data_IF_425517619660
#
_entry.id   IF_425517619660
#
_cell.length_a   1.000
_cell.length_b   1.000
_cell.length_c   1.000
_cell.angle_alpha   90.00
_cell.angle_beta   90.00
_cell.angle_gamma   90.00
#
_symmetry.space_group_name_H-M   'P 1'
#
loop_
_entity.id
_entity.type
_entity.pdbx_description
1 polymer ?
#
# COMPACT_ATOMS: atom_id res chain seq x y z
N UNK A 1 7.99 -45.68 -28.80
CA UNK A 1 9.36 -45.10 -27.77
C UNK A 1 9.42 -45.45 -26.21
N UNK A 2 9.35 -46.84 -26.19
CA UNK A 2 9.85 -47.39 -25.08
C UNK A 2 10.25 -46.96 -24.19
N UNK A 3 11.68 -46.81 -24.76
CA UNK A 3 13.01 -46.87 -24.13
C UNK A 3 13.23 -45.22 -23.30
N UNK A 4 12.48 -44.25 -24.00
CA UNK A 4 12.72 -42.80 -23.25
C UNK A 4 12.27 -42.64 -21.79
N UNK A 5 11.35 -43.17 -21.79
CA UNK A 5 10.82 -43.30 -20.33
C UNK A 5 10.62 -44.12 -19.33
N UNK A 6 10.92 -45.39 -19.51
CA UNK A 6 11.24 -46.55 -18.91
C UNK A 6 12.46 -46.73 -17.98
N UNK A 7 13.07 -45.54 -18.62
CA UNK A 7 14.80 -45.71 -18.32
C UNK A 7 15.01 -44.93 -16.75
N UNK A 8 14.06 -44.08 -16.38
CA UNK A 8 14.19 -43.61 -14.63
C UNK A 8 13.25 -43.63 -13.80
N UNK A 9 12.43 -44.64 -13.46
CA UNK A 9 11.70 -44.94 -12.23
C UNK A 9 12.28 -44.14 -11.28
N UNK A 10 13.68 -43.28 -10.89
CA UNK A 10 14.26 -43.02 -10.21
C UNK A 10 13.90 -41.14 -9.95
N UNK A 11 13.23 -40.98 -11.52
CA UNK A 11 13.37 -39.33 -11.25
C UNK A 11 11.59 -38.87 -11.13
N UNK A 12 10.83 -40.03 -11.76
CA UNK A 12 9.70 -39.18 -11.19
C UNK A 12 9.73 -39.55 -8.92
N UNK A 13 10.42 -40.41 -8.46
CA UNK A 13 10.11 -40.84 -7.08
C UNK A 13 11.40 -39.84 -6.50
N UNK A 14 12.42 -38.81 -7.32
CA UNK A 14 13.45 -38.14 -6.52
C UNK A 14 12.34 -36.65 -7.46
N UNK A 15 11.29 -36.49 -8.15
CA UNK A 15 10.72 -35.12 -8.34
C UNK A 15 9.74 -34.72 -7.23
N UNK A 16 9.36 -36.08 -7.04
CA UNK A 16 7.72 -36.06 -5.76
C UNK A 16 8.88 -36.27 -4.37
N UNK A 17 10.27 -36.55 -4.04
CA UNK A 17 10.94 -36.69 -3.01
C UNK A 17 10.68 -35.71 -3.06
N UNK A 18 11.54 -34.12 -3.80
CA UNK A 18 11.78 -33.11 -3.50
C UNK A 18 10.94 -32.02 -4.07
N UNK A 19 9.33 -32.42 -4.26
CA UNK A 19 8.42 -31.70 -4.04
C UNK A 19 7.90 -31.65 -2.75
N UNK A 20 7.80 -33.17 -1.88
CA UNK A 20 7.08 -32.85 -0.70
C UNK A 20 8.35 -32.41 0.42
N UNK A 21 9.91 -32.43 0.31
CA UNK A 21 10.54 -31.60 1.31
C UNK A 21 10.60 -29.95 1.02
N UNK A 22 9.96 -29.74 -0.20
CA UNK A 22 9.92 -28.10 -0.24
C UNK A 22 8.97 -27.32 0.32
N UNK A 23 7.83 -28.76 0.55
CA UNK A 23 6.48 -28.27 0.77
C UNK A 23 7.14 -28.14 2.27
N UNK A 24 7.12 -29.02 3.29
CA UNK A 24 7.87 -29.39 4.26
C UNK A 24 8.66 -27.80 4.73
N UNK A 25 9.67 -27.59 3.45
CA UNK A 25 10.45 -26.52 4.47
C UNK A 25 9.97 -25.36 4.60
N UNK A 26 9.16 -25.25 3.36
CA UNK A 26 7.90 -23.60 3.41
C UNK A 26 7.14 -24.05 4.27
N UNK A 27 6.61 -25.26 5.07
CA UNK A 27 5.64 -24.78 5.82
C UNK A 27 6.54 -24.40 7.01
N UNK A 28 7.55 -25.12 7.36
CA UNK A 28 7.99 -24.79 8.90
C UNK A 28 8.77 -23.64 8.62
N UNK A 29 9.18 -22.79 7.93
CA UNK A 29 9.54 -21.17 7.44
C UNK A 29 8.81 -20.22 7.44
N UNK A 30 7.57 -20.83 7.32
CA UNK A 30 6.16 -19.73 7.39
C UNK A 30 5.71 -20.29 8.83
N UNK A 31 5.47 -21.00 9.23
CA UNK A 31 5.31 -21.10 11.38
C UNK A 31 6.04 -20.83 11.85
N UNK A 32 7.52 -20.66 11.34
CA UNK A 32 9.00 -20.14 12.07
C UNK A 32 8.18 -18.34 12.19
N UNK A 33 7.85 -17.77 10.98
CA UNK A 33 7.72 -16.79 10.70
C UNK A 33 6.49 -15.79 11.55
N UNK A 34 6.00 -16.94 11.83
CA UNK A 34 4.26 -16.75 12.89
C UNK A 34 4.52 -16.75 14.34
N UNK A 35 5.49 -17.62 14.94
CA UNK A 35 5.61 -17.92 16.07
C UNK A 35 5.80 -17.08 17.08
N UNK A 36 7.33 -16.65 16.50
CA UNK A 36 8.09 -15.46 16.85
C UNK A 36 8.30 -14.57 15.89
N UNK A 37 7.14 -13.07 15.52
CA UNK A 37 7.05 -11.90 14.88
C UNK A 37 8.07 -11.71 15.71
N UNK A 38 9.27 -10.77 15.00
CA UNK A 38 10.12 -9.74 15.49
C UNK A 38 9.37 -8.57 14.77
N UNK A 39 8.53 -8.34 14.38
CA UNK A 39 7.69 -7.28 13.85
C UNK A 39 6.04 -7.04 13.95
N UNK A 40 6.48 -5.77 14.90
CA UNK A 40 4.82 -5.74 15.46
C UNK A 40 4.45 -4.24 14.68
N UNK A 41 2.72 -4.44 14.38
CA UNK A 41 2.22 -3.14 13.69
C UNK A 41 1.72 -2.22 15.18
N UNK A 42 2.12 -0.58 14.85
CA UNK A 42 1.42 0.15 15.58
C UNK A 42 0.26 0.94 14.84
N UNK A 43 -1.22 1.07 15.94
CA UNK A 43 -2.07 1.87 15.26
C UNK A 43 -2.11 2.83 15.83
N UNK A 44 -2.15 3.89 15.58
CA UNK A 44 -3.01 5.72 15.83
C UNK A 44 -4.10 6.27 15.63
N UNK A 45 -4.94 6.68 17.13
CA UNK A 45 -5.83 7.10 16.65
C UNK A 45 -5.94 8.54 16.47
N UNK A 46 -6.44 8.96 15.89
CA UNK A 46 -6.66 11.00 14.94
C UNK A 46 -8.01 11.27 15.65
N UNK A 47 -7.58 12.89 16.33
CA UNK A 47 -8.36 13.27 17.06
C UNK A 47 -8.36 14.81 16.25
N UNK A 48 -9.78 15.17 15.67
CA UNK A 48 -9.94 15.98 14.77
C UNK A 48 -10.34 17.01 15.53
N UNK A 49 -9.74 18.40 15.70
CA UNK A 49 -10.23 20.01 16.01
C UNK A 49 -10.52 20.73 14.99
N UNK A 50 -11.73 21.25 15.09
CA UNK A 50 -12.51 22.28 13.90
C UNK A 50 -12.04 23.61 14.52
N UNK A 51 -11.36 24.46 14.16
CA UNK A 51 -11.78 25.83 14.53
C UNK A 51 -12.58 26.90 13.66
N UNK A 52 -13.94 27.42 14.14
CA UNK A 52 -14.64 27.97 13.15
C UNK A 52 -14.81 29.27 13.83
N UNK A 53 -15.53 30.13 13.32
CA UNK A 53 -16.64 30.98 13.91
C UNK A 53 -15.42 32.01 14.52
N UNK A 54 -13.99 32.58 15.00
CA UNK A 54 -13.30 32.75 15.44
C UNK A 54 -13.13 34.43 14.61
N UNK A 55 -13.38 35.61 15.84
CA UNK A 55 -13.07 36.75 15.06
C UNK A 55 -11.92 37.56 14.53
N UNK A 56 -11.86 37.90 13.45
CA UNK A 56 -10.90 38.34 12.96
C UNK A 56 -10.56 39.49 13.47
N UNK A 57 -8.80 39.90 13.63
CA UNK A 57 -8.46 41.52 13.78
C UNK A 57 -8.66 42.15 12.10
N UNK A 58 -9.27 43.38 12.38
CA UNK A 58 -8.82 43.85 11.14
C UNK A 58 -8.01 45.32 10.92
N UNK A 59 -7.34 44.87 9.78
CA UNK A 59 -6.09 46.04 9.57
C UNK A 59 -6.52 46.83 8.22
N UNK A 60 -7.04 48.11 8.00
CA UNK A 60 -6.75 48.65 7.05
C UNK A 60 -5.30 49.69 6.92
N UNK A 61 -4.55 49.28 5.79
CA UNK A 61 -3.69 49.80 5.41
C UNK A 61 -3.86 51.07 4.18
N UNK A 62 -4.19 52.38 4.45
CA UNK A 62 -4.22 53.16 3.22
C UNK A 62 -3.29 53.52 2.18
N UNK A 63 -1.90 53.40 2.86
CA UNK A 63 -0.73 53.42 1.90
C UNK A 63 -1.09 52.48 0.27
N UNK A 64 -1.24 51.09 0.85
CA UNK A 64 -1.73 50.22 0.12
C UNK A 64 -2.95 49.83 -0.75
N UNK A 65 -3.85 50.76 0.35
CA UNK A 65 -5.26 50.79 -0.24
C UNK A 65 -5.32 49.11 0.10
N UNK A 66 -4.96 48.19 1.30
CA UNK A 66 -5.55 46.82 1.49
C UNK A 66 -6.17 46.62 2.74
N UNK A 67 -6.90 45.83 2.65
CA UNK A 67 -7.45 45.13 4.33
C UNK A 67 -6.69 43.59 4.68
N UNK A 68 -6.14 43.71 5.92
CA UNK A 68 -5.52 42.72 6.23
C UNK A 68 -6.39 41.56 7.56
N UNK A 69 -7.39 40.48 7.54
CA UNK A 69 -7.81 40.26 8.10
C UNK A 69 -6.80 39.17 9.05
N UNK A 70 -6.78 38.99 10.38
CA UNK A 70 -5.74 37.95 10.62
C UNK A 70 -6.56 37.48 12.00
N UNK A 71 -6.44 36.04 12.01
CA UNK A 71 -7.11 35.23 13.09
C UNK A 71 -5.35 34.21 14.12
N UNK A 72 -6.13 34.30 15.15
CA UNK A 72 -4.76 33.29 15.83
C UNK A 72 -5.78 32.26 16.38
N UNK A 73 -4.96 31.02 16.31
CA UNK A 73 -5.72 29.89 16.39
C UNK A 73 -4.70 29.45 17.35
N UNK A 74 -5.36 28.65 18.32
CA UNK A 74 -4.16 27.98 19.46
C UNK A 74 -4.39 26.83 19.20
N UNK A 75 -3.21 25.71 18.36
CA UNK A 75 -3.75 24.51 18.16
C UNK A 75 -3.15 23.73 19.36
N UNK A 76 -3.57 22.32 19.75
CA UNK A 76 -2.63 21.10 20.73
C UNK A 76 -1.25 21.17 19.94
N UNK A 77 -0.41 21.41 20.55
CA UNK A 77 1.48 21.15 20.12
C UNK A 77 1.44 19.54 19.89
N UNK A 78 1.10 18.77 21.43
CA UNK A 78 0.82 17.74 21.55
C UNK A 78 0.61 16.52 20.13
N UNK A 79 1.26 16.14 19.61
CA UNK A 79 1.44 15.11 18.69
C UNK A 79 0.83 15.72 17.31
N UNK A 80 0.66 17.37 17.53
CA UNK A 80 -0.68 17.86 15.93
C UNK A 80 0.53 17.10 14.86
N UNK A 81 0.18 16.75 13.68
CA UNK A 81 0.31 16.26 12.50
C UNK A 81 0.35 17.01 11.35
N UNK A 82 -1.07 17.41 11.39
CA UNK A 82 -1.55 18.75 10.19
C UNK A 82 -2.46 19.26 10.62
N UNK A 83 -2.24 20.48 9.58
CA UNK A 83 -2.96 21.44 9.66
C UNK A 83 -3.83 21.67 8.57
N UNK A 84 -5.37 21.81 8.11
CA UNK A 84 -6.05 22.35 7.17
C UNK A 84 -6.58 23.33 6.99
N UNK A 85 -6.27 24.81 6.46
CA UNK A 85 -7.02 25.93 6.54
C UNK A 85 -7.96 26.10 5.08
N UNK A 86 -8.72 26.31 5.22
CA UNK A 86 -10.12 26.51 4.47
C UNK A 86 -10.54 27.84 4.09
N UNK A 87 -10.26 28.87 3.24
CA UNK A 87 -11.08 30.10 3.61
C UNK A 87 -12.02 30.32 1.97
N UNK A 88 -13.19 30.73 2.10
CA UNK A 88 -14.12 31.11 1.81
C UNK A 88 -14.45 32.55 1.23
N UNK A 89 -15.06 33.22 0.21
CA UNK A 89 -15.78 34.25 0.20
C UNK A 89 -14.87 35.13 -0.38
N UNK A 90 -13.45 34.69 -0.80
CA UNK A 90 -12.63 35.41 -0.98
C UNK A 90 -12.91 36.28 -1.84
N UNK A 91 -12.31 37.25 -2.09
CA UNK A 91 -12.24 38.56 -3.10
C UNK A 91 -10.48 38.07 -4.42
N UNK A 92 -11.13 38.44 -5.70
CA UNK A 92 -10.26 38.35 -6.94
C UNK A 92 -9.17 38.74 -6.33
N UNK A 93 -7.48 38.09 -6.16
CA UNK A 93 -6.35 38.74 -5.78
C UNK A 93 -5.92 39.08 -4.44
N UNK A 94 -6.99 38.28 -4.25
CA UNK A 94 -6.58 38.13 -2.33
C UNK A 94 -5.74 36.96 -2.29
N UNK A 95 -4.72 37.49 -1.05
CA UNK A 95 -3.68 36.83 -0.71
C UNK A 95 -4.00 36.13 0.03
N UNK A 96 -4.05 34.67 0.29
CA UNK A 96 -3.94 33.77 1.73
C UNK A 96 -3.19 33.53 1.99
N UNK A 97 -2.47 33.34 3.65
CA UNK A 97 -1.26 33.62 4.36
C UNK A 97 -1.49 32.40 5.56
N UNK A 98 -0.88 31.17 5.42
CA UNK A 98 -1.20 30.17 6.85
C UNK A 98 0.54 30.08 7.56
N UNK A 99 0.64 30.94 8.35
CA UNK A 99 1.92 31.08 9.06
C UNK A 99 1.93 30.49 10.56
N UNK A 100 3.41 29.62 11.05
CA UNK A 100 3.61 29.43 12.26
C UNK A 100 4.65 29.50 12.81
N UNK A 101 5.23 29.69 13.69
CA UNK A 101 6.12 30.60 14.14
C UNK A 101 7.37 29.05 14.29
N UNK A 102 7.28 27.64 14.39
CA UNK A 102 7.78 26.45 14.09
C UNK A 102 8.21 26.06 12.99
N UNK A 103 7.05 26.77 11.74
CA UNK A 103 7.59 26.59 10.77
C UNK A 103 6.82 24.88 10.26
N UNK A 104 6.09 24.56 8.97
CA UNK A 104 5.19 24.15 8.19
C UNK A 104 5.57 23.44 6.73
N UNK A 105 5.35 22.05 6.93
CA UNK A 105 5.84 21.68 5.50
C UNK A 105 4.44 21.58 4.64
N UNK A 106 4.27 22.25 3.49
CA UNK A 106 3.71 22.47 2.65
C UNK A 106 3.59 22.00 0.84
N UNK A 107 3.09 22.08 0.63
CA UNK A 107 3.14 22.05 -0.88
C UNK A 107 1.62 21.91 -1.97
N UNK A 108 1.52 22.43 -2.99
CA UNK A 108 0.29 22.81 -3.67
C UNK A 108 -0.61 21.38 -3.76
N UNK A 109 0.23 20.41 -4.47
CA UNK A 109 -0.13 19.02 -4.45
C UNK A 109 -0.42 18.09 -3.12
N UNK A 110 -0.28 18.45 -2.54
CA UNK A 110 -0.69 18.00 -0.85
C UNK A 110 -2.01 17.45 -0.66
N UNK A 111 -2.33 16.92 -0.55
CA UNK A 111 -3.74 16.55 -0.18
C UNK A 111 -4.85 16.46 -1.42
N UNK A 112 -4.25 16.73 -3.06
CA UNK A 112 -4.41 16.44 -4.19
C UNK A 112 -4.47 15.05 -4.64
N UNK A 113 -5.90 14.28 -5.16
CA UNK A 113 -6.18 13.28 -5.43
C UNK A 113 -5.10 13.07 -6.91
N UNK A 114 -4.82 11.79 -7.35
CA UNK A 114 -4.00 11.61 -8.50
C UNK A 114 -2.97 12.61 -8.35
N UNK A 115 -2.39 12.90 -7.93
CA UNK A 115 -1.21 13.60 -7.84
C UNK A 115 0.24 12.01 -7.66
N UNK A 116 0.04 12.04 -8.76
CA UNK A 116 1.09 10.87 -8.87
C UNK A 116 2.48 10.94 -9.08
N UNK A 117 3.33 10.12 -8.00
CA UNK A 117 4.49 10.27 -7.92
C UNK A 117 4.91 11.61 -6.79
N UNK A 118 4.09 12.22 -6.15
CA UNK A 118 4.04 13.06 -5.57
C UNK A 118 4.50 12.76 -3.91
N UNK A 119 5.16 12.98 -3.29
CA UNK A 119 5.87 12.56 -1.74
C UNK A 119 6.16 13.96 -1.14
N UNK A 120 5.51 13.93 -0.20
CA UNK A 120 5.89 15.50 1.01
C UNK A 120 7.17 15.20 1.44
N UNK A 121 7.74 14.40 1.87
CA UNK A 121 8.77 13.97 2.14
C UNK A 121 10.23 14.91 1.20
N UNK A 122 9.69 14.76 0.16
CA UNK A 122 10.94 14.96 -0.65
C UNK A 122 10.25 16.27 -1.78
N UNK A 123 9.04 16.92 -1.90
CA UNK A 123 8.61 17.93 -2.28
C UNK A 123 7.61 18.95 -1.37
N UNK A 124 7.64 18.70 -0.38
CA UNK A 124 7.02 19.61 0.94
C UNK A 124 8.39 20.47 1.10
N UNK A 125 7.97 22.01 1.06
CA UNK A 125 9.11 23.20 1.60
C UNK A 125 8.94 23.13 3.16
N UNK A 126 9.39 23.32 4.01
CA UNK A 126 9.41 23.63 5.61
C UNK A 126 9.36 25.08 5.38
N UNK A 127 8.33 26.13 5.83
CA UNK A 127 8.11 27.26 5.67
C UNK A 127 7.54 28.07 6.51
N UNK A 128 7.88 28.82 7.39
CA UNK A 128 7.08 29.72 8.28
C UNK A 128 5.81 30.32 7.72
N UNK A 129 5.95 30.73 6.23
CA UNK A 129 4.14 31.16 6.24
C UNK A 129 4.60 30.62 4.42
N UNK A 130 3.20 30.03 4.46
CA UNK A 130 2.84 29.42 3.41
C UNK A 130 1.66 30.53 2.58
N UNK A 131 1.89 30.66 1.26
CA UNK A 131 0.82 31.66 0.91
C UNK A 131 0.16 31.01 -0.62
N UNK A 132 -1.03 31.38 -0.88
CA UNK A 132 -1.76 31.17 -2.51
C UNK A 132 -2.28 32.79 -2.90
N UNK A 133 -2.60 32.88 -4.04
CA UNK A 133 -3.18 34.17 -4.94
C UNK A 133 -4.22 33.55 -5.66
N UNK A 134 -5.17 34.25 -5.08
CA UNK A 134 -6.72 33.76 -5.24
C UNK A 134 -6.43 34.79 -7.00
N UNK A 135 -6.55 34.14 -7.91
CA UNK A 135 -6.84 34.46 -8.92
C UNK A 135 -8.21 34.81 -9.43
N UNK A 136 -8.84 33.80 -9.44
CA UNK A 136 -10.50 34.02 -9.95
C UNK A 136 -10.89 33.33 -8.13
N UNK A 137 -11.92 34.58 -7.55
CA UNK A 137 -12.60 34.18 -5.97
C UNK A 137 -13.05 32.81 -6.05
N UNK A 138 -13.24 32.78 -4.62
CA UNK A 138 -13.80 31.12 -4.90
C UNK A 138 -13.48 30.79 -2.95
N UNK A 139 -13.10 29.32 -3.20
CA UNK A 139 -12.23 28.17 -1.82
C UNK A 139 -11.22 28.24 -2.41
N UNK A 140 -10.22 28.68 -1.24
CA UNK A 140 -8.99 27.95 -1.25
C UNK A 140 -8.71 27.21 -0.10
N UNK A 141 -8.27 26.04 0.09
CA UNK A 141 -7.51 25.44 0.94
C UNK A 141 -5.97 24.88 0.89
N UNK A 142 -5.22 25.68 1.97
CA UNK A 142 -3.65 24.68 2.48
C UNK A 142 -4.11 24.22 3.64
N UNK A 143 -3.30 22.46 3.03
CA UNK A 143 -3.23 21.55 4.00
C UNK A 143 -1.55 21.52 3.97
N UNK A 144 -0.98 22.25 5.48
CA UNK A 144 0.46 21.66 6.11
C UNK A 144 0.47 20.65 6.92
N UNK A 145 1.72 19.96 7.26
CA UNK A 145 2.45 18.74 7.93
C UNK A 145 3.14 19.67 9.14
N UNK A 146 3.58 19.32 10.14
CA UNK A 146 4.38 19.19 11.05
C UNK A 146 5.62 18.41 11.08
N UNK A 147 5.72 17.30 10.42
CA UNK A 147 6.81 16.80 9.78
C UNK A 147 6.48 16.10 8.79
N UNK A 148 7.30 15.61 7.88
CA UNK A 148 7.71 14.97 6.92
C UNK A 148 7.61 13.18 7.13
N UNK A 149 7.90 12.81 8.57
CA UNK A 149 7.61 11.54 9.46
C UNK A 149 6.46 10.71 8.43
N UNK A 150 6.82 9.81 7.93
CA UNK A 150 5.19 9.22 7.88
C UNK A 150 5.36 8.13 9.52
N UNK A 151 5.73 7.54 9.88
CA UNK A 151 5.54 6.49 11.36
C UNK A 151 4.97 7.72 12.02
N UNK A 152 5.01 9.17 12.14
CA UNK A 152 3.82 10.07 13.11
C UNK A 152 2.13 9.87 12.88
N UNK A 153 2.32 9.45 11.68
CA UNK A 153 0.68 9.33 10.93
C UNK A 153 0.39 8.01 10.46
N UNK A 154 -0.95 7.45 10.59
CA UNK A 154 -1.72 6.50 9.45
C UNK A 154 -1.00 4.77 9.42
N UNK A 155 -0.74 4.67 11.44
CA UNK A 155 0.08 3.43 12.06
C UNK A 155 1.12 2.84 11.21
N UNK A 156 1.73 2.02 11.76
CA UNK A 156 3.13 1.59 11.25
C UNK A 156 3.97 0.70 11.63
N UNK A 157 5.40 -0.12 11.52
CA UNK A 157 5.66 -0.98 12.29
C UNK A 157 6.83 -0.91 12.68
N UNK A 158 7.36 -1.48 13.85
CA UNK A 158 8.79 -1.68 14.16
C UNK A 158 9.05 -2.96 14.89
N UNK A 159 10.19 -2.98 14.80
CA UNK A 159 11.26 -4.71 15.08
C UNK A 159 11.70 -4.65 16.43
N UNK A 160 11.07 -5.41 17.11
CA UNK A 160 11.21 -5.33 18.26
C UNK A 160 11.67 -6.91 19.01
N UNK A 161 12.12 -7.34 19.75
CA UNK A 161 12.44 -8.81 20.90
C UNK A 161 10.81 -8.97 20.96
N UNK A 162 10.55 -7.94 22.34
CA UNK A 162 9.21 -8.23 23.01
C UNK A 162 8.16 -6.99 22.52
N UNK A 163 6.80 -7.26 23.30
CA UNK A 163 5.77 -6.21 22.71
C UNK A 163 6.30 -5.16 23.68
N UNK A 164 7.05 -5.30 24.80
CA UNK A 164 7.48 -3.92 25.38
C UNK A 164 8.08 -3.14 24.66
N UNK A 165 8.95 -3.77 24.23
CA UNK A 165 10.08 -3.03 23.11
C UNK A 165 9.50 -2.49 22.10
N UNK A 166 8.58 -3.23 21.61
CA UNK A 166 8.09 -2.40 20.28
C UNK A 166 7.11 -1.30 20.83
N UNK A 167 6.48 -1.54 21.67
CA UNK A 167 5.87 -0.08 22.06
C UNK A 167 6.36 0.94 22.44
N UNK A 168 8.06 0.69 23.00
CA UNK A 168 8.60 2.07 23.14
C UNK A 168 9.13 2.34 22.12
N UNK A 169 9.44 1.97 21.08
CA UNK A 169 9.85 2.24 19.59
C UNK A 169 8.65 3.28 18.73
N UNK A 170 7.48 2.47 19.18
CA UNK A 170 6.52 2.77 18.39
C UNK A 170 5.87 4.30 19.32
N UNK A 171 5.99 4.34 20.36
CA UNK A 171 5.81 5.55 21.28
C UNK A 171 6.97 7.00 20.76
N UNK A 172 8.31 6.62 20.79
CA UNK A 172 9.29 6.93 20.12
C UNK A 172 9.07 7.45 18.92
N UNK A 173 8.60 7.04 17.57
CA UNK A 173 7.92 7.37 16.71
C UNK A 173 6.95 8.14 16.34
N UNK A 174 6.08 8.00 17.45
CA UNK A 174 4.28 9.02 17.06
C UNK A 174 4.71 10.37 17.83
N UNK A 175 5.36 9.86 19.11
CA UNK A 175 5.60 11.34 20.14
C UNK A 175 6.15 12.33 19.60
N UNK A 176 5.30 13.89 19.49
CA UNK A 176 5.95 14.93 19.21
C UNK A 176 5.31 15.85 19.80
N UNK A 177 6.51 17.15 20.00
CA UNK A 177 5.70 18.16 20.31
C UNK A 177 5.91 19.47 19.35
N UNK A 178 4.53 20.03 18.88
CA UNK A 178 4.97 20.85 17.78
C UNK A 178 5.03 22.46 18.99
N UNK A 179 6.25 23.12 18.65
CA UNK A 179 6.36 24.15 19.20
C UNK A 179 6.68 25.60 18.86
N UNK A 180 6.36 26.78 18.35
CA UNK A 180 4.92 27.34 19.34
C UNK A 180 3.68 26.45 17.92
N UNK A 181 2.88 25.92 19.00
CA UNK A 181 1.62 25.59 18.07
C UNK A 181 0.35 26.63 18.04
N UNK A 182 0.67 27.76 17.75
CA UNK A 182 0.14 28.76 17.83
C UNK A 182 0.06 29.06 15.96
N UNK A 183 -1.11 28.83 15.36
CA UNK A 183 -1.33 28.84 13.85
C UNK A 183 -1.85 30.61 13.79
N UNK A 184 -1.50 31.34 12.79
CA UNK A 184 -1.65 32.58 12.63
C UNK A 184 -2.33 32.62 10.70
N UNK A 185 -3.46 32.76 10.66
CA UNK A 185 -4.09 32.85 9.32
C UNK A 185 -3.93 34.59 8.70
N UNK A 186 -3.62 34.59 7.67
CA UNK A 186 -3.72 36.23 7.12
C UNK A 186 -4.75 36.08 6.16
N UNK A 187 -5.62 36.70 5.95
CA UNK A 187 -5.98 37.11 4.61
C UNK A 187 -6.32 38.41 3.90
N UNK A 188 -5.47 38.88 2.91
CA UNK A 188 -5.21 40.15 2.65
C UNK A 188 -6.34 40.84 0.91
N UNK A 189 -6.81 41.71 1.27
CA UNK A 189 -7.77 42.10 -0.06
C UNK A 189 -7.35 43.38 -0.35
N UNK A 190 -8.09 43.50 -1.31
CA UNK A 190 -7.72 45.10 -1.89
C UNK A 190 -8.82 45.63 -1.31
N UNK A 191 -8.97 46.83 -1.18
CA UNK A 191 -9.93 47.90 -1.13
C UNK A 191 -10.14 48.36 1.02
N UNK A 192 -10.90 48.65 0.97
CA UNK A 192 -10.91 49.18 2.43
C UNK A 192 -12.26 48.19 2.28
N UNK A 193 -12.25 47.07 2.88
CA UNK A 193 -13.65 45.87 2.96
C UNK A 193 -13.79 45.69 4.76
N UNK A 194 -15.35 45.92 4.93
CA UNK A 194 -15.99 45.99 6.38
C UNK A 194 -16.43 44.79 6.38
N UNK A 195 -16.53 43.69 5.13
CA UNK A 195 -16.92 41.86 5.38
C UNK A 195 -15.69 41.32 5.59
N UNK A 196 -15.21 40.32 6.65
CA UNK A 196 -14.91 39.68 6.82
C UNK A 196 -15.33 38.32 5.39
N UNK A 197 -13.58 37.93 5.23
CA UNK A 197 -14.10 36.22 3.99
C UNK A 197 -14.03 35.33 5.51
N UNK A 198 -14.98 34.24 5.22
CA UNK A 198 -15.37 32.87 6.08
C UNK A 198 -13.39 32.25 6.05
N UNK A 199 -13.64 31.50 7.37
CA UNK A 199 -11.79 30.61 7.43
C UNK A 199 -12.66 29.68 8.22
N UNK A 200 -11.88 28.16 8.05
CA UNK A 200 -12.25 27.22 8.78
C UNK A 200 -10.66 26.54 8.68
N UNK A 201 -9.76 26.41 10.05
CA UNK A 201 -9.34 25.75 10.09
C UNK A 201 -9.30 24.49 11.12
N UNK A 202 -8.50 22.97 10.41
CA UNK A 202 -8.87 21.86 11.23
C UNK A 202 -7.62 21.52 11.69
N UNK A 203 -7.52 20.87 12.69
CA UNK A 203 -6.00 20.91 13.17
C UNK A 203 -6.32 18.99 13.65
N UNK A 204 -4.94 18.30 13.67
CA UNK A 204 -5.42 17.30 13.63
C UNK A 204 -4.38 16.29 14.76
N UNK A 205 -4.48 15.93 15.78
CA UNK A 205 -3.45 15.55 16.66
C UNK A 205 -3.27 13.88 16.67
N UNK A 206 -2.20 13.32 16.55
CA UNK A 206 -2.45 11.52 16.09
C UNK A 206 -1.71 10.86 17.71
N UNK A 207 -2.55 10.10 18.28
CA UNK A 207 -1.81 9.55 19.17
C UNK A 207 -1.98 8.06 18.93
N UNK A 208 -0.61 7.34 20.02
CA UNK A 208 -0.57 5.88 19.76
C UNK A 208 -1.94 4.96 20.74
N UNK A 209 -2.38 4.32 19.42
CA UNK A 209 -3.73 3.38 20.22
C UNK A 209 -3.16 1.89 20.76
N UNK A 210 -2.89 0.86 20.19
CA UNK A 210 -2.46 0.32 20.40
C UNK A 210 -1.03 -0.91 19.56
N UNK A 211 -0.83 -1.58 20.11
CA UNK A 211 0.47 -2.88 19.38
C UNK A 211 -0.07 -3.75 19.83
N UNK A 212 0.16 -4.69 18.45
CA UNK A 212 0.21 -5.86 18.11
C UNK A 212 1.43 -7.06 17.31
N UNK A 213 1.59 -8.22 17.28
CA UNK A 213 2.58 -8.96 16.34
C UNK A 213 2.08 -8.65 15.22
N UNK A 214 2.88 -8.60 14.17
CA UNK A 214 2.52 -8.92 12.83
C UNK A 214 2.17 -10.60 12.43
N UNK A 215 0.90 -10.36 12.17
CA UNK A 215 0.28 -11.97 12.12
C UNK A 215 -0.38 -12.16 10.63
N UNK A 216 0.14 -13.18 10.37
CA UNK A 216 0.25 -13.82 8.34
C UNK A 216 -1.10 -14.73 9.11
N UNK A 217 -2.06 -14.84 7.95
CA UNK A 217 -3.00 -15.58 8.16
C UNK A 217 -1.96 -17.06 7.21
N UNK A 218 -2.34 -18.00 8.15
CA UNK A 218 -0.76 -18.97 7.26
C UNK A 218 -1.63 -20.18 6.84
N UNK A 219 -2.91 -19.77 6.97
CA UNK A 219 -4.05 -20.80 6.11
C UNK A 219 -4.41 -20.06 4.53
N UNK A 220 -4.61 -18.94 4.90
CA UNK A 220 -5.15 -18.49 3.67
C UNK A 220 -3.81 -18.56 2.78
N UNK A 221 -2.40 -17.76 3.00
CA UNK A 221 -0.99 -17.94 2.46
C UNK A 221 -1.06 -19.26 1.91
N UNK A 222 -0.99 -19.92 2.91
CA UNK A 222 -0.66 -21.30 2.23
C UNK A 222 -1.86 -22.38 0.89
N UNK A 223 -3.03 -21.41 1.23
CA UNK A 223 -4.36 -22.03 0.13
C UNK A 223 -3.39 -21.11 -1.33
N UNK A 224 -3.13 -19.83 -1.35
CA UNK A 224 -2.61 -19.43 -2.38
C UNK A 224 -1.58 -19.95 -2.47
N UNK A 225 -0.58 -20.26 -2.08
CA UNK A 225 0.68 -20.95 -2.21
C UNK A 225 0.79 -22.25 -2.77
N UNK A 226 -0.21 -23.15 -2.40
CA UNK A 226 -0.52 -24.67 -2.64
C UNK A 226 -1.36 -24.77 -3.72
N UNK A 227 -2.36 -23.08 -4.37
CA UNK A 227 -3.10 -23.29 -5.84
C UNK A 227 -1.62 -22.71 -7.02
N UNK A 228 -0.91 -21.83 -6.39
CA UNK A 228 0.29 -21.28 -7.18
C UNK A 228 1.24 -22.69 -7.48
N UNK A 229 1.48 -24.24 -6.47
CA UNK A 229 2.08 -24.57 -7.25
C UNK A 229 1.60 -25.61 -7.86
N UNK A 230 0.42 -26.04 -7.34
CA UNK A 230 -0.60 -27.43 -8.30
C UNK A 230 -0.65 -26.63 -9.87
N UNK A 231 -0.87 -25.14 -9.53
CA UNK A 231 -0.52 -24.43 -11.17
C UNK A 231 0.30 -24.53 -12.24
N UNK A 232 1.27 -24.32 -11.59
CA UNK A 232 2.92 -24.71 -11.83
C UNK A 232 2.85 -26.65 -12.74
N UNK A 233 2.68 -27.20 -11.49
CA UNK A 233 2.76 -28.51 -11.89
C UNK A 233 2.05 -28.41 -13.25
N UNK A 234 0.63 -28.24 -13.07
CA UNK A 234 -0.60 -28.86 -13.95
C UNK A 234 -0.13 -27.84 -15.64
N UNK A 235 0.63 -26.95 -15.11
CA UNK A 235 0.89 -26.38 -16.70
C UNK A 235 2.09 -27.36 -17.40
N UNK A 236 2.85 -28.46 -16.02
CA UNK A 236 3.87 -28.91 -17.07
C UNK A 236 3.35 -30.40 -17.67
N UNK A 237 2.62 -30.63 -16.17
CA UNK A 237 2.39 -32.06 -16.31
C UNK A 237 0.81 -32.54 -17.44
N UNK A 238 0.15 -31.65 -17.35
CA UNK A 238 -1.19 -31.86 -18.25
C UNK A 238 -0.48 -31.97 -20.20
N UNK A 239 1.04 -30.81 -20.41
CA UNK A 239 0.79 -31.21 -21.91
C UNK A 239 1.27 -33.11 -21.83
N UNK A 240 2.39 -33.00 -20.73
CA UNK A 240 3.50 -34.12 -20.99
C UNK A 240 2.43 -35.61 -20.93
N UNK A 241 1.19 -35.61 -19.86
CA UNK A 241 0.69 -36.78 -19.66
C UNK A 241 -0.73 -37.01 -21.32
N UNK A 242 -0.84 -36.07 -21.50
CA UNK A 242 -1.54 -35.54 -23.44
C UNK A 242 -0.79 -36.30 -24.30
N UNK A 243 0.45 -35.78 -24.79
CA UNK A 243 1.14 -37.00 -25.38
C UNK A 243 1.30 -38.14 -24.99
N UNK A 244 1.88 -38.38 -23.96
CA UNK A 244 1.94 -39.49 -23.60
C UNK A 244 0.88 -40.73 -23.77
N UNK A 245 -0.57 -40.36 -23.01
CA UNK A 245 -1.92 -40.98 -23.44
C UNK A 245 -1.73 -41.11 -25.37
N UNK A 246 -1.46 -39.99 -25.58
CA UNK A 246 -1.91 -40.50 -26.87
C UNK A 246 -1.34 -40.81 -27.94
N UNK A 247 0.09 -41.20 -27.56
CA UNK A 247 1.12 -42.10 -28.00
C UNK A 247 0.85 -43.37 -28.02
N UNK A 248 0.20 -43.60 -26.35
CA UNK A 248 -0.12 -44.87 -26.04
C UNK A 248 -1.58 -45.91 -26.74
N UNK A 249 -2.22 -44.59 -26.50
CA UNK A 249 -3.70 -44.96 -27.19
C UNK A 249 -3.25 -45.23 -28.94
N UNK A 250 -2.22 -44.93 -29.06
CA UNK A 250 -1.65 -44.65 -31.18
C UNK A 250 -0.97 -46.73 -31.38
N UNK A 251 -0.07 -46.67 -30.34
CA UNK A 251 0.61 -47.58 -29.98
C UNK A 251 -0.20 -48.91 -30.11
N UNK A 252 -1.33 -48.85 -29.24
CA UNK A 252 -2.62 -49.75 -28.90
C UNK A 252 -3.50 -50.47 -30.18
N UNK A 253 -3.28 -49.10 -30.76
CA UNK A 253 -4.72 -49.02 -31.96
C UNK A 253 -3.61 -49.81 -33.08
N UNK A 254 -2.66 -50.01 -33.40
CA UNK A 254 -1.23 -50.30 -34.18
C UNK A 254 -1.23 -51.56 -34.09
N UNK A 255 -0.89 -51.94 -32.91
CA UNK A 255 -0.46 -52.92 -32.30
C UNK A 255 -1.98 -54.05 -32.57
N UNK A 256 -3.38 -53.60 -32.33
CA UNK A 256 -4.50 -53.95 -32.86
C UNK A 256 -4.51 -54.87 -34.61
N UNK A 257 -4.39 -53.36 -35.48
CA UNK A 257 -4.14 -53.61 -36.97
C UNK A 257 -2.74 -54.50 -37.34
N UNK A 258 -1.78 -54.56 -36.22
CA UNK A 258 -1.57 -55.84 -37.17
C UNK A 258 -1.90 -57.33 -36.73
N UNK A 259 -1.83 -57.12 -35.86
CA UNK A 259 -2.44 -58.53 -35.54
C UNK A 259 -3.75 -58.94 -36.11
N UNK A 260 -4.60 -58.10 -36.73
CA UNK A 260 -5.55 -58.21 -37.50
C UNK A 260 -5.05 -58.89 -39.05
N UNK A 261 -4.10 -58.34 -39.32
CA UNK A 261 -3.10 -58.09 -40.75
C UNK A 261 -2.67 -59.79 -40.57
N UNK A 262 -1.75 -59.79 -39.30
CA UNK A 262 -1.39 -61.50 -39.45
C UNK A 262 -2.26 -62.14 -39.26
N UNK A 263 -3.32 -61.88 -38.93
CA UNK A 263 -4.70 -63.28 -38.93
C UNK A 263 -5.14 -63.12 -40.34
N UNK A 264 -5.32 -61.84 -41.20
CA UNK A 264 -6.08 -62.40 -42.57
C UNK A 264 -4.64 -62.53 -43.44
N UNK A 265 -3.43 -62.46 -43.13
CA UNK A 265 -2.74 -63.30 -44.40
C UNK A 265 -2.06 -64.89 -43.51
N UNK A 266 -2.52 -64.75 -42.69
CA UNK A 266 -2.66 -66.70 -41.88
C UNK A 266 -3.77 -67.26 -42.70
N UNK A 267 -5.07 -66.43 -42.38
CA UNK A 267 -6.15 -67.14 -43.38
C UNK A 267 -6.01 -67.39 -44.82
N UNK A 268 -5.81 -66.03 -45.42
CA UNK A 268 -5.11 -66.19 -47.14
C UNK A 268 -4.18 -66.64 -47.40
N UNK A 269 -3.01 -67.62 -46.49
CA UNK A 269 -1.91 -68.56 -46.90
C UNK A 269 -2.48 -69.94 -47.08
N UNK A 270 -3.59 -69.94 -46.41
CA UNK A 270 -4.22 -71.50 -46.14
C UNK A 270 -3.04 -72.38 -45.42
N UNK A 271 -4.03 -73.89 -44.81
CA UNK A 271 -3.16 -74.89 -44.69
C UNK A 271 -2.00 -75.48 -45.66
N UNK A 272 -0.53 -74.93 -45.54
CA UNK A 272 0.20 -75.61 -46.46
C UNK A 272 0.44 -77.22 -45.66
N UNK A 273 -0.38 -77.87 -46.47
CA UNK A 273 0.00 -79.31 -46.55
C UNK A 273 1.25 -79.43 -46.73
N UNK A 274 1.96 -79.74 -45.28
CA UNK A 274 3.39 -81.10 -45.63
C UNK A 274 2.63 -82.44 -45.91
N UNK A 275 2.85 -82.81 -47.45
CA UNK A 275 2.74 -83.88 -47.80
C UNK A 275 4.06 -84.14 -48.63
N UNK A 276 4.67 -84.96 -48.21
CA UNK A 276 5.94 -85.75 -48.70
C UNK A 276 7.44 -85.16 -48.36
#
# INVERSE_FOLDING_TARGET
MRKALAQNPNLLRTLLGLSFTLIFMLSYAVYGATVSPSYYLYDTDSTLTTHENIDPVRIYQEDTNTTTWTWSVPADGANLTWVNLTAVELSNGAEVRLINGAGLFSHQKLGVDGADGFSCRDSCQKNTTHSIIVEEGGEISIIALTSTDPARRSNGTVYAQTESGAKEKALDAIEYEHSPSLIRVEIIEKGNRSTAPAMTITTVNEAFASIGPFSVDAATEFLWALAAVVGCFAMVLIPSFTVYFAANAKEKRDAVKLAASEQDINEALGPQNEDE
#
